data_IF_448416848430
#
_entry.id   IF_448416848430
#
_cell.length_a   1.000
_cell.length_b   1.000
_cell.length_c   1.000
_cell.angle_alpha   90.00
_cell.angle_beta   90.00
_cell.angle_gamma   90.00
#
_symmetry.space_group_name_H-M   'P 1'
#
loop_
_entity.id
_entity.type
_entity.pdbx_description
1 polymer ?
#
# COMPACT_ATOMS: atom_id res chain seq x y z
N UNK A 1 0.10 15.90 -15.07
CA UNK A 1 -0.38 14.78 -14.82
C UNK A 1 -0.42 15.10 -13.10
N UNK A 2 -0.74 13.89 -12.49
CA UNK A 2 -1.43 14.14 -11.15
C UNK A 2 -0.30 13.17 -9.94
N UNK A 3 0.06 13.29 -8.94
CA UNK A 3 0.44 12.54 -8.02
C UNK A 3 0.12 11.91 -7.06
N UNK A 4 -0.15 10.34 -6.32
CA UNK A 4 -0.88 9.91 -5.19
C UNK A 4 0.18 10.85 -3.73
N UNK A 5 -0.82 11.36 -3.11
CA UNK A 5 0.04 12.10 -1.89
C UNK A 5 -0.57 11.34 -0.29
N UNK A 6 -0.10 10.19 0.34
CA UNK A 6 -0.14 10.28 1.64
C UNK A 6 -0.35 11.15 2.39
N UNK A 7 -1.44 10.77 2.71
CA UNK A 7 -2.21 12.16 3.96
C UNK A 7 -1.74 12.03 5.37
N UNK A 8 -2.15 13.15 5.97
CA UNK A 8 -0.87 13.38 7.05
C UNK A 8 -1.02 12.54 8.24
N UNK A 9 -2.23 11.33 7.82
CA UNK A 9 -2.51 10.12 9.35
C UNK A 9 -1.96 8.77 8.50
N UNK A 10 -1.42 8.52 7.56
CA UNK A 10 -0.76 8.01 6.70
C UNK A 10 0.66 7.87 6.69
N UNK A 11 0.96 6.85 6.49
CA UNK A 11 2.47 5.87 6.62
C UNK A 11 2.60 4.85 5.80
N UNK A 12 4.02 4.47 5.53
CA UNK A 12 4.03 2.78 4.84
C UNK A 12 3.25 1.84 5.64
N UNK A 13 3.00 2.01 6.86
CA UNK A 13 2.59 0.38 7.42
C UNK A 13 1.07 0.69 7.84
N UNK A 14 0.35 1.90 7.33
CA UNK A 14 -1.17 1.97 7.37
C UNK A 14 -1.31 1.77 6.17
N UNK A 15 -1.00 2.32 4.80
CA UNK A 15 -0.76 1.91 3.30
C UNK A 15 -0.94 0.39 3.52
N UNK A 16 -0.03 0.29 3.84
CA UNK A 16 0.37 -1.41 3.58
C UNK A 16 -0.60 -2.35 4.43
N UNK A 17 -1.51 -2.04 5.53
CA UNK A 17 -2.34 -2.52 5.89
C UNK A 17 -3.88 -2.51 5.00
N UNK A 18 -4.09 -1.33 4.42
CA UNK A 18 -4.89 -1.26 3.43
C UNK A 18 -4.88 -1.69 1.99
N UNK A 19 -3.48 -2.20 1.74
CA UNK A 19 -3.26 -3.11 0.39
C UNK A 19 -3.70 -4.80 1.18
N UNK A 20 -3.11 -4.93 2.20
CA UNK A 20 -3.06 -5.76 2.64
C UNK A 20 -4.29 -6.75 2.58
N UNK A 21 -5.13 -5.96 3.57
CA UNK A 21 -6.80 -6.57 3.85
C UNK A 21 -7.10 -6.71 2.24
N UNK A 22 -7.30 -5.99 0.93
CA UNK A 22 -7.27 -6.37 -0.27
C UNK A 22 -6.97 -7.40 -0.42
N UNK A 23 -5.73 -7.16 -0.58
CA UNK A 23 -5.28 -8.99 -1.31
C UNK A 23 -5.34 -10.00 -0.09
N UNK A 24 -5.58 -10.10 0.82
CA UNK A 24 -6.17 -11.51 1.83
C UNK A 24 -7.85 -11.81 1.87
N UNK A 25 -8.60 -10.65 1.40
CA UNK A 25 -10.44 -10.57 1.67
C UNK A 25 -10.64 -11.69 0.65
N UNK A 26 -10.41 -11.77 -0.36
CA UNK A 26 -11.38 -12.98 -1.13
C UNK A 26 -10.34 -14.75 -1.10
N UNK A 27 -9.68 -14.15 -0.23
CA UNK A 27 -8.59 -16.08 -0.59
C UNK A 27 -9.19 -16.19 0.69
N UNK A 28 -8.89 -17.86 0.24
CA UNK A 28 -9.13 -18.36 1.76
C UNK A 28 -7.97 -19.25 2.48
N UNK A 29 -6.84 -18.53 2.10
CA UNK A 29 -5.01 -19.20 1.82
C UNK A 29 -5.00 -18.32 3.17
N UNK A 30 -4.42 -18.58 3.67
CA UNK A 30 -3.85 -17.91 5.37
C UNK A 30 -1.98 -18.02 5.43
N UNK A 31 -1.46 -16.84 5.33
CA UNK A 31 -0.56 -16.68 4.96
C UNK A 31 0.60 -17.41 6.03
N UNK A 32 1.17 -18.35 6.39
CA UNK A 32 2.37 -18.95 6.96
C UNK A 32 3.76 -17.78 7.11
N UNK A 33 3.75 -16.78 6.10
CA UNK A 33 4.39 -15.40 6.65
C UNK A 33 4.37 -14.34 5.65
N UNK A 34 4.71 -12.84 6.35
CA UNK A 34 4.17 -11.76 6.21
C UNK A 34 5.63 -11.20 6.11
N UNK A 35 5.94 -10.68 4.81
CA UNK A 35 6.97 -10.17 4.22
C UNK A 35 6.47 -8.16 4.53
N UNK A 36 7.09 -7.45 4.81
CA UNK A 36 6.76 -6.07 4.58
C UNK A 36 8.56 -5.32 4.43
N UNK A 37 8.32 -4.51 3.42
CA UNK A 37 8.75 -3.77 2.28
C UNK A 37 9.00 -2.26 2.10
N UNK A 38 9.86 -1.17 2.79
CA UNK A 38 9.82 -0.37 2.45
C UNK A 38 11.00 0.81 2.59
N UNK A 39 11.28 1.64 2.23
CA UNK A 39 12.30 2.34 2.13
C UNK A 39 11.67 3.35 3.30
N UNK A 40 10.64 3.71 3.76
CA UNK A 40 10.67 4.86 4.46
C UNK A 40 10.19 4.18 6.08
N UNK A 41 10.97 3.50 6.68
CA UNK A 41 10.49 2.74 7.82
C UNK A 41 9.66 3.63 8.94
N UNK A 42 9.05 3.00 9.46
CA UNK A 42 8.43 3.95 10.65
C UNK A 42 9.44 3.73 12.06
N UNK A 43 9.85 2.74 12.46
CA UNK A 43 10.98 2.25 13.18
C UNK A 43 12.31 1.50 12.73
N UNK A 44 12.81 1.90 13.05
CA UNK A 44 14.75 1.33 13.12
C UNK A 44 14.62 -0.44 13.56
N UNK A 45 14.86 -0.13 15.29
CA UNK A 45 14.73 -0.92 15.99
C UNK A 45 13.54 -2.06 16.90
N UNK A 46 12.48 -1.69 15.57
CA UNK A 46 11.07 -2.52 16.33
C UNK A 46 10.71 -3.17 14.52
N UNK A 47 10.28 -4.62 14.29
CA UNK A 47 9.75 -5.33 13.12
C UNK A 47 8.44 -4.17 13.00
N UNK A 48 8.50 -3.67 11.82
CA UNK A 48 7.41 -3.01 11.89
C UNK A 48 6.12 -3.61 10.98
N UNK A 49 6.35 -4.77 10.52
CA UNK A 49 5.01 -5.82 9.74
C UNK A 49 4.40 -6.38 10.75
N UNK A 50 4.38 -6.71 11.83
CA UNK A 50 3.83 -6.95 13.63
C UNK A 50 2.82 -6.14 13.50
N UNK A 51 2.73 -4.72 13.30
CA UNK A 51 1.52 -3.32 12.93
C UNK A 51 0.74 -4.26 12.01
N UNK A 52 1.01 -4.50 10.81
CA UNK A 52 0.38 -5.05 9.79
C UNK A 52 -0.15 -6.50 10.27
N UNK A 53 0.46 -7.53 10.49
CA UNK A 53 -0.18 -8.48 11.68
C UNK A 53 -0.77 -8.69 12.10
N UNK A 54 -0.85 -7.94 13.13
CA UNK A 54 -1.82 -7.63 14.44
C UNK A 54 -2.84 -6.91 13.65
N UNK A 55 -3.46 -5.98 12.42
CA UNK A 55 -4.02 -4.95 12.20
C UNK A 55 -4.96 -6.30 10.90
N UNK A 56 -4.56 -7.37 10.57
CA UNK A 56 -5.15 -8.67 9.73
C UNK A 56 -5.57 -9.17 10.54
N UNK A 57 -5.23 -9.46 11.88
CA UNK A 57 -5.19 -10.68 13.00
C UNK A 57 -4.78 -11.84 12.85
N UNK A 58 -3.90 -12.12 12.24
CA UNK A 58 -2.70 -13.39 11.92
C UNK A 58 -2.90 -13.89 12.86
N UNK A 59 -2.50 -15.13 13.24
CA UNK A 59 -2.34 -15.60 14.15
C UNK A 59 -0.86 -16.12 14.24
N UNK A 60 -0.47 -16.38 15.59
CA UNK A 60 0.70 -15.82 16.48
C UNK A 60 1.64 -17.12 16.22
N UNK A 61 1.21 -18.24 15.06
CA UNK A 61 2.57 -18.70 14.17
C UNK A 61 2.86 -18.36 12.98
N UNK A 62 2.31 -17.05 12.51
CA UNK A 62 3.01 -16.40 11.00
C UNK A 62 3.89 -15.54 11.42
N UNK A 63 4.82 -15.96 10.91
CA UNK A 63 6.10 -15.19 10.97
C UNK A 63 5.74 -13.54 10.44
N UNK A 64 6.43 -12.44 10.46
CA UNK A 64 6.50 -11.51 10.38
C UNK A 64 7.33 -10.37 10.38
N UNK A 65 8.25 -10.47 9.10
CA UNK A 65 9.61 -10.10 8.48
C UNK A 65 9.89 -8.54 8.07
N UNK A 66 10.43 -7.85 8.60
CA UNK A 66 10.68 -6.64 7.20
C UNK A 66 11.89 -6.71 6.36
N UNK A 67 11.94 -6.25 5.41
CA UNK A 67 13.06 -6.37 4.75
C UNK A 67 13.05 -4.93 3.25
N UNK A 68 13.71 -3.79 4.40
CA UNK A 68 13.49 -2.66 3.66
C UNK A 68 15.01 -1.88 3.81
N UNK A 69 14.97 -0.59 3.24
CA UNK A 69 15.87 -0.36 2.65
C UNK A 69 15.89 0.20 1.10
N UNK A 70 15.24 -0.66 0.24
CA UNK A 70 15.55 -0.65 -1.02
C UNK A 70 14.47 -0.88 -1.95
N UNK A 71 14.17 -0.33 -2.79
CA UNK A 71 13.35 -1.02 -3.99
C UNK A 71 13.79 -2.39 -4.46
N UNK A 72 15.32 -2.47 -4.35
CA UNK A 72 15.43 -4.19 -4.64
C UNK A 72 15.35 -5.22 -3.78
N UNK A 73 14.95 -4.58 -2.18
CA UNK A 73 14.98 -5.50 -0.97
C UNK A 73 13.10 -5.96 -1.39
N UNK A 74 12.04 -5.06 -1.89
CA UNK A 74 10.84 -5.32 -2.24
C UNK A 74 11.19 -6.62 -3.16
N UNK A 75 11.55 -6.48 -4.14
CA UNK A 75 11.45 -7.50 -5.47
C UNK A 75 12.10 -8.82 -4.60
N UNK A 76 13.37 -8.88 -3.71
CA UNK A 76 13.80 -9.84 -2.75
C UNK A 76 13.00 -10.53 -2.32
N UNK A 77 12.41 -9.78 -1.52
CA UNK A 77 11.23 -10.28 -0.63
C UNK A 77 10.08 -10.93 -1.03
N UNK A 78 9.63 -10.39 -2.72
CA UNK A 78 8.89 -11.37 -3.65
C UNK A 78 9.66 -12.64 -4.10
N UNK A 79 10.67 -12.62 -4.35
CA UNK A 79 11.34 -13.89 -5.21
C UNK A 79 11.79 -14.80 -3.68
N UNK A 80 11.76 -14.21 -2.64
CA UNK A 80 11.56 -15.41 -1.51
C UNK A 80 10.24 -16.07 -1.56
N UNK A 81 9.62 -15.07 -1.10
CA UNK A 81 8.30 -15.76 -1.28
C UNK A 81 7.94 -16.58 -2.24
N UNK A 82 8.24 -16.39 -3.65
CA UNK A 82 8.05 -17.07 -4.77
C UNK A 82 8.52 -18.40 -4.52
N UNK A 83 9.74 -18.45 -3.92
CA UNK A 83 11.05 -19.98 -4.04
C UNK A 83 10.19 -20.42 -3.02
N UNK A 84 9.77 -20.53 -1.70
CA UNK A 84 9.44 -21.03 -0.78
C UNK A 84 7.61 -21.66 -1.13
N UNK A 85 7.67 -23.01 -0.68
CA UNK A 85 6.82 -24.01 -0.84
C UNK A 85 5.65 -23.51 0.70
N UNK A 86 5.22 -22.28 1.18
CA UNK A 86 4.48 -21.78 2.03
C UNK A 86 3.80 -20.54 1.93
N UNK A 87 2.60 -20.30 1.79
CA UNK A 87 1.61 -19.16 1.53
C UNK A 87 2.24 -17.90 2.03
N UNK A 88 2.24 -17.11 1.30
CA UNK A 88 3.04 -15.57 1.98
C UNK A 88 2.75 -14.60 1.73
N UNK A 89 2.20 -13.27 2.48
CA UNK A 89 1.92 -12.20 2.58
C UNK A 89 3.16 -11.59 2.04
N UNK A 90 3.47 -10.76 0.85
CA UNK A 90 4.33 -9.63 0.62
C UNK A 90 3.50 -8.75 0.32
N UNK A 91 3.90 -7.85 1.25
CA UNK A 91 3.25 -6.04 1.66
C UNK A 91 4.55 -5.21 0.92
N UNK A 92 4.33 -4.53 0.08
CA UNK A 92 5.23 -3.68 -0.10
C UNK A 92 4.56 -1.70 -0.22
N UNK A 93 5.25 -1.12 0.65
CA UNK A 93 4.29 0.39 1.01
C UNK A 93 5.77 1.62 1.10
N UNK A 94 5.46 2.47 0.14
CA UNK A 94 6.39 3.70 0.28
C UNK A 94 5.93 5.09 -0.09
N UNK A 95 6.66 5.56 0.62
CA UNK A 95 6.16 7.35 0.63
C UNK A 95 7.50 8.23 0.47
N UNK A 96 7.46 8.79 -1.15
CA UNK A 96 8.30 9.56 -1.85
C UNK A 96 8.69 10.85 -1.62
N UNK A 97 9.06 11.08 -1.31
CA UNK A 97 9.52 12.74 -0.50
C UNK A 97 10.61 13.29 -1.49
N UNK A 98 10.44 14.48 -1.79
CA UNK A 98 11.20 15.19 -2.60
C UNK A 98 11.52 16.85 -2.06
N UNK A 99 12.76 17.50 -2.45
CA UNK A 99 12.54 18.73 -2.02
C UNK A 99 11.56 19.62 -2.64
N UNK A 100 11.17 20.69 -2.15
CA UNK A 100 10.77 21.87 -2.77
C UNK A 100 11.05 21.84 -4.78
N UNK A 101 10.83 21.78 -6.00
CA UNK A 101 11.00 21.84 -6.85
C UNK A 101 11.77 21.12 -7.45
N UNK A 102 11.95 19.83 -6.97
CA UNK A 102 12.98 18.66 -7.60
C UNK A 102 11.62 17.93 -8.20
N UNK A 103 12.62 16.82 -8.79
CA UNK A 103 12.11 16.05 -9.51
C UNK A 103 11.60 14.72 -8.39
N UNK A 104 12.29 14.08 -7.63
CA UNK A 104 11.35 13.74 -6.93
C UNK A 104 10.27 13.86 -6.10
N UNK A 105 9.74 15.46 -5.93
CA UNK A 105 8.61 15.94 -5.52
C UNK A 105 7.70 15.78 -6.26
N UNK A 106 8.13 16.15 -7.64
CA UNK A 106 7.04 16.36 -9.13
C UNK A 106 6.19 14.79 -9.35
N UNK A 107 7.74 14.05 -9.67
CA UNK A 107 6.89 12.54 -10.33
C UNK A 107 7.15 11.43 -9.33
N UNK A 108 7.32 11.85 -7.67
CA UNK A 108 7.41 10.83 -6.84
C UNK A 108 5.78 10.26 -6.70
N UNK A 109 5.28 9.44 -6.09
CA UNK A 109 4.03 9.18 -5.58
C UNK A 109 4.24 7.99 -4.31
N UNK A 110 3.24 8.21 -3.46
CA UNK A 110 3.34 7.34 -1.73
C UNK A 110 2.13 6.55 -2.34
N UNK A 111 2.42 4.88 -1.85
CA UNK A 111 1.18 3.75 -2.22
C UNK A 111 1.54 2.45 -1.50
N UNK A 112 1.13 1.74 -1.76
CA UNK A 112 1.25 0.53 -1.30
C UNK A 112 0.90 -0.43 -2.38
N UNK A 113 1.35 -2.01 -2.09
CA UNK A 113 0.57 -2.82 -3.21
C UNK A 113 0.98 -4.30 -2.18
N UNK A 114 -0.37 -5.11 -2.22
CA UNK A 114 0.11 -6.64 -1.72
C UNK A 114 0.16 -7.89 -2.58
N UNK A 115 0.55 -8.69 -2.53
CA UNK A 115 0.27 -10.06 -3.16
C UNK A 115 0.40 -11.25 -2.09
N UNK A 116 -0.60 -12.04 -2.59
CA UNK A 116 -0.37 -13.46 -1.71
C UNK A 116 -0.05 -14.41 -2.62
N UNK A 117 1.50 -14.84 -2.12
CA UNK A 117 1.80 -15.83 -2.88
C UNK A 117 1.85 -17.30 -2.56
N UNK A 118 1.62 -18.41 -3.08
CA UNK A 118 1.49 -19.91 -2.61
C UNK A 118 1.78 -20.19 -3.75
N UNK A 119 1.42 -22.12 -3.74
CA UNK A 119 1.24 -22.76 -4.93
C UNK A 119 -0.18 -23.27 -5.12
N UNK A 120 -0.17 -24.10 -6.42
CA UNK A 120 -1.65 -24.58 -6.30
C UNK A 120 -1.65 -25.86 -5.94
N UNK A 121 -1.43 -25.88 -4.93
CA UNK A 121 -1.70 -26.79 -4.13
C UNK A 121 -2.27 -26.18 -2.64
N UNK A 122 -2.23 -25.38 -2.52
CA UNK A 122 -2.58 -24.60 -1.38
C UNK A 122 -3.86 -23.47 -1.81
N UNK A 123 -4.37 -22.89 -3.33
CA UNK A 123 -4.81 -21.96 -3.54
C UNK A 123 -5.32 -22.01 -4.65
N UNK A 124 -5.70 -21.48 -5.27
CA UNK A 124 -6.17 -20.86 -6.78
C UNK A 124 -5.48 -20.10 -6.77
N UNK A 125 -4.33 -19.72 -8.16
CA UNK A 125 -3.38 -19.20 -8.63
C UNK A 125 -3.62 -18.33 -9.78
N UNK A 126 -3.87 -16.63 -9.42
CA UNK A 126 -4.12 -15.63 -10.51
C UNK A 126 -2.66 -16.28 -11.93
N UNK A 127 -1.68 -15.97 -11.42
CA UNK A 127 -0.80 -16.45 -12.36
C UNK A 127 0.49 -17.39 -11.55
N UNK A 128 1.23 -17.89 -12.59
CA UNK A 128 1.85 -19.11 -11.84
C UNK A 128 3.62 -18.56 -12.51
N UNK A 129 4.50 -18.33 -11.31
CA UNK A 129 5.47 -17.88 -11.40
C UNK A 129 6.48 -18.76 -12.69
N UNK A 130 7.28 -18.53 -13.92
CA UNK A 130 7.29 -19.57 -14.59
C UNK A 130 8.94 -19.42 -14.78
N UNK A 131 9.54 -17.61 -14.59
CA UNK A 131 11.04 -17.98 -15.41
C UNK A 131 11.78 -16.64 -14.29
N UNK A 132 13.18 -16.18 -13.96
CA UNK A 132 14.19 -15.24 -13.49
C UNK A 132 14.78 -14.99 -14.94
N UNK A 133 15.12 -14.02 -14.17
CA UNK A 133 16.94 -13.61 -14.48
C UNK A 133 16.90 -11.95 -14.11
N UNK A 134 18.73 -12.36 -13.43
CA UNK A 134 19.02 -11.00 -12.70
C UNK A 134 20.55 -10.02 -13.15
N UNK A 135 20.93 -9.75 -12.80
CA UNK A 135 22.03 -9.09 -13.56
C UNK A 135 22.46 -7.87 -12.31
N UNK A 136 22.94 -8.06 -11.35
CA UNK A 136 23.42 -6.99 -10.19
C UNK A 136 24.77 -6.40 -10.09
N UNK A 137 24.89 -5.41 -10.30
CA UNK A 137 25.93 -4.69 -10.00
C UNK A 137 25.81 -3.47 -9.15
N UNK A 138 27.29 -3.26 -8.42
CA UNK A 138 27.40 -2.25 -7.56
C UNK A 138 27.33 -1.28 -8.46
N UNK A 139 26.48 0.42 -8.06
CA UNK A 139 26.80 1.55 -8.65
C UNK A 139 26.27 2.65 -7.74
N UNK A 140 26.19 3.82 -7.80
CA UNK A 140 25.67 4.67 -6.97
C UNK A 140 25.42 5.64 -7.71
N UNK A 141 23.76 5.68 -8.25
CA UNK A 141 22.99 6.63 -8.90
C UNK A 141 22.20 7.40 -8.22
N UNK A 142 21.55 6.54 -6.87
CA UNK A 142 20.63 7.01 -6.11
C UNK A 142 21.01 6.52 -4.71
N UNK A 143 20.91 7.41 -3.88
CA UNK A 143 21.16 6.96 -2.34
C UNK A 143 20.21 7.69 -1.36
N UNK A 144 20.58 7.40 0.19
CA UNK A 144 20.09 7.89 1.39
C UNK A 144 20.39 7.78 2.13
N UNK A 145 21.23 8.56 3.07
CA UNK A 145 21.75 7.92 4.20
C UNK A 145 20.54 8.21 5.39
N UNK A 146 21.19 6.79 6.47
CA UNK A 146 19.89 7.04 7.56
C UNK A 146 20.03 8.51 8.17
N UNK A 147 18.16 8.23 8.45
CA UNK A 147 17.64 9.96 8.98
C UNK A 147 17.55 11.04 7.99
N UNK A 148 17.89 10.99 6.44
CA UNK A 148 17.54 11.89 5.57
C UNK A 148 16.49 11.43 5.07
N UNK A 149 15.74 12.65 4.78
CA UNK A 149 14.10 12.43 4.69
C UNK A 149 13.92 12.35 3.10
N UNK A 150 15.20 12.16 2.56
CA UNK A 150 14.96 12.55 0.86
C UNK A 150 16.29 11.96 0.36
N UNK A 151 16.56 11.29 -1.15
CA UNK A 151 17.31 10.72 -1.73
C UNK A 151 18.03 11.53 -2.56
N UNK A 152 19.39 11.68 -2.75
CA UNK A 152 20.26 12.34 -3.59
C UNK A 152 20.59 11.19 -4.69
N UNK A 153 20.70 12.21 -5.75
CA UNK A 153 20.98 11.29 -6.95
C UNK A 153 22.28 11.86 -7.85
N UNK A 154 22.96 11.15 -8.38
CA UNK A 154 24.20 11.33 -9.39
C UNK A 154 23.71 11.99 -10.53
N UNK A 155 24.24 11.78 -11.37
CA UNK A 155 24.11 12.64 -12.65
C UNK A 155 23.63 11.18 -13.87
N UNK A 156 22.13 11.62 -14.20
CA UNK A 156 21.11 10.82 -14.97
C UNK A 156 21.53 10.07 -15.82
N UNK A 157 22.66 10.13 -16.86
CA UNK A 157 23.20 9.58 -17.98
C UNK A 157 24.07 8.10 -17.76
N UNK A 158 24.20 8.47 -16.23
CA UNK A 158 25.37 7.56 -15.49
C UNK A 158 24.30 6.46 -15.24
N UNK A 159 23.22 6.43 -14.65
CA UNK A 159 22.81 5.55 -14.08
C UNK A 159 21.84 4.53 -15.36
N UNK A 160 21.25 5.33 -16.10
CA UNK A 160 20.43 5.30 -17.40
C UNK A 160 21.48 4.41 -18.11
N UNK A 161 22.92 4.32 -18.53
CA UNK A 161 24.17 3.78 -19.10
C UNK A 161 23.85 2.21 -18.44
N UNK A 162 23.95 2.42 -17.11
CA UNK A 162 24.54 1.22 -16.58
C UNK A 162 23.00 0.07 -16.33
N UNK A 163 21.88 0.94 -16.06
CA UNK A 163 20.82 -0.27 -16.30
C UNK A 163 20.19 -0.47 -17.44
N UNK A 164 20.96 0.27 -18.95
CA UNK A 164 20.70 0.00 -20.37
C UNK A 164 21.59 -1.26 -20.68
N UNK A 165 22.85 -1.33 -19.63
CA UNK A 165 24.09 -2.62 -20.17
C UNK A 165 23.84 -3.48 -19.78
N UNK A 166 23.01 -4.32 -18.21
CA UNK A 166 22.82 -5.12 -17.62
C UNK A 166 21.29 -5.66 -18.23
N UNK A 167 20.30 -4.68 -18.76
CA UNK A 167 18.76 -4.99 -18.98
C UNK A 167 18.79 -6.36 -19.84
N UNK A 168 19.39 -6.28 -20.92
CA UNK A 168 19.91 -7.37 -22.07
C UNK A 168 20.11 -9.16 -21.23
N UNK A 169 20.84 -8.95 -20.04
CA UNK A 169 21.43 -10.13 -19.35
C UNK A 169 20.50 -10.71 -18.94
N UNK A 170 19.90 -9.63 -18.07
CA UNK A 170 18.67 -10.27 -17.47
C UNK A 170 17.51 -11.21 -17.82
N UNK A 171 17.08 -9.83 -19.00
CA UNK A 171 16.25 -10.54 -19.69
C UNK A 171 16.04 -11.70 -20.40
N UNK A 172 17.63 -11.45 -21.18
CA UNK A 172 17.96 -13.16 -22.08
C UNK A 172 17.75 -14.21 -21.11
N UNK A 173 18.30 -14.38 -20.09
CA UNK A 173 18.26 -15.27 -18.97
C UNK A 173 17.09 -15.64 -18.55
N UNK A 174 15.80 -14.79 -18.13
CA UNK A 174 14.33 -15.14 -17.91
C UNK A 174 13.47 -15.61 -19.38
N UNK A 175 14.21 -15.28 -20.47
CA UNK A 175 13.34 -16.14 -21.56
C UNK A 175 13.84 -17.27 -21.69
N UNK A 176 15.67 -17.58 -21.41
CA UNK A 176 15.60 -18.31 -21.56
C UNK A 176 15.64 -20.13 -21.14
N UNK A 177 15.13 -19.55 -19.48
CA UNK A 177 14.60 -20.06 -18.61
C UNK A 177 13.23 -20.57 -18.67
N UNK A 178 11.80 -19.84 -19.28
CA UNK A 178 11.12 -20.25 -19.51
C UNK A 178 10.79 -20.66 -21.17
N UNK A 179 11.87 -20.76 -21.94
CA UNK A 179 11.99 -21.47 -23.18
C UNK A 179 11.19 -20.33 -24.08
N UNK A 180 10.52 -19.11 -23.68
CA UNK A 180 10.21 -18.30 -24.79
C UNK A 180 11.12 -17.06 -25.16
N UNK A 181 10.72 -16.52 -26.52
CA UNK A 181 11.07 -15.06 -26.80
C UNK A 181 10.66 -14.26 -26.82
N UNK A 182 11.15 -12.48 -26.91
CA UNK A 182 10.21 -11.44 -26.49
C UNK A 182 9.23 -11.05 -27.46
N UNK A 183 8.94 -12.11 -28.51
CA UNK A 183 7.04 -12.04 -28.71
C UNK A 183 6.79 -12.27 -28.19
N UNK A 184 6.69 -13.37 -27.47
CA UNK A 184 5.77 -13.80 -26.32
C UNK A 184 5.40 -13.29 -25.43
N UNK A 185 5.76 -12.23 -24.85
CA UNK A 185 5.13 -11.77 -23.78
C UNK A 185 3.66 -10.35 -24.34
N UNK A 186 3.05 -10.87 -23.47
CA UNK A 186 1.91 -10.06 -23.56
C UNK A 186 1.61 -8.74 -23.20
N UNK A 187 2.78 -8.75 -21.84
CA UNK A 187 2.10 -7.56 -21.09
C UNK A 187 3.80 -7.14 -20.67
N UNK A 188 4.44 -6.19 -21.17
CA UNK A 188 6.01 -5.88 -19.99
C UNK A 188 5.52 -4.22 -19.26
N UNK A 189 5.79 -4.96 -17.82
CA UNK A 189 5.88 -4.17 -16.83
C UNK A 189 7.30 -3.58 -16.82
N UNK A 190 7.55 -2.62 -16.69
CA UNK A 190 8.99 -2.03 -16.26
C UNK A 190 8.89 -0.69 -15.09
N UNK A 191 9.43 -1.19 -14.11
CA UNK A 191 9.71 -0.22 -12.85
C UNK A 191 11.17 0.10 -12.21
N UNK A 192 11.28 1.25 -11.60
CA UNK A 192 12.34 1.62 -11.14
C UNK A 192 12.41 3.03 -11.18
N UNK A 193 12.94 3.54 -10.37
CA UNK A 193 13.15 4.82 -9.63
C UNK A 193 13.65 6.11 -10.74
N UNK A 194 14.34 5.19 -11.59
CA UNK A 194 14.71 6.18 -13.09
C UNK A 194 14.31 6.27 -14.25
N UNK A 195 13.31 6.58 -14.13
CA UNK A 195 12.36 6.65 -15.56
C UNK A 195 13.17 6.99 -17.38
N UNK A 196 14.17 7.80 -17.14
CA UNK A 196 14.77 7.49 -18.17
C UNK A 196 15.29 5.89 -18.65
N UNK A 197 15.66 5.58 -17.49
CA UNK A 197 15.95 3.78 -17.74
C UNK A 197 15.40 3.17 -18.12
N UNK A 198 14.18 3.26 -17.47
CA UNK A 198 13.08 2.37 -17.70
C UNK A 198 12.32 2.32 -19.02
N UNK A 199 12.47 3.95 -19.61
CA UNK A 199 12.04 3.78 -20.89
C UNK A 199 13.08 3.49 -21.67
N UNK A 200 14.12 3.71 -21.82
CA UNK A 200 15.51 3.39 -22.74
C UNK A 200 15.09 1.71 -22.51
N UNK A 201 15.05 0.89 -21.65
CA UNK A 201 15.28 -0.49 -21.40
C UNK A 201 13.63 -0.71 -21.89
N UNK A 202 12.79 -0.58 -21.38
CA UNK A 202 11.44 -1.10 -21.90
C UNK A 202 11.54 -1.22 -23.72
N UNK A 203 12.01 0.18 -24.30
CA UNK A 203 12.01 0.38 -25.75
C UNK A 203 13.40 -1.10 -26.66
N UNK A 204 14.20 -1.22 -25.83
CA UNK A 204 15.32 -2.27 -26.39
C UNK A 204 14.82 -3.39 -25.79
N UNK A 205 13.87 -4.14 -25.29
CA UNK A 205 13.87 -5.23 -25.01
C UNK A 205 13.11 -6.44 -26.04
N UNK A 206 12.99 -5.55 -27.16
CA UNK A 206 12.30 -6.41 -28.31
C UNK A 206 11.20 -6.43 -28.33
N UNK A 207 10.03 -6.17 -27.11
CA UNK A 207 8.74 -6.48 -27.07
C UNK A 207 7.88 -5.32 -27.86
N UNK A 208 6.15 -5.84 -27.85
CA UNK A 208 6.11 -4.95 -29.24
C UNK A 208 5.26 -3.74 -27.99
N UNK A 209 4.84 -2.41 -28.44
CA UNK A 209 4.63 -0.78 -27.77
C UNK A 209 3.54 -1.29 -26.51
N UNK A 210 2.31 -2.32 -27.91
CA UNK A 210 0.94 -2.49 -27.06
C UNK A 210 0.73 -3.51 -26.07
N UNK A 211 2.14 -4.18 -25.72
CA UNK A 211 2.27 -4.50 -24.52
C UNK A 211 2.57 -4.11 -23.52
N UNK A 212 3.08 -3.13 -23.80
CA UNK A 212 3.91 -1.70 -22.47
C UNK A 212 2.01 -1.42 -21.45
N UNK A 213 2.47 -1.78 -20.34
CA UNK A 213 1.73 -1.58 -19.22
C UNK A 213 1.66 0.13 -19.20
N UNK A 214 1.20 0.36 -18.31
CA UNK A 214 0.92 2.01 -18.00
C UNK A 214 1.58 2.15 -16.37
N UNK A 215 3.08 3.11 -16.79
CA UNK A 215 3.76 3.21 -15.19
C UNK A 215 2.99 3.96 -14.61
N UNK A 216 1.69 4.05 -14.71
CA UNK A 216 0.90 5.33 -13.59
C UNK A 216 1.52 6.02 -13.34
N UNK A 217 3.11 7.03 -14.36
CA UNK A 217 3.87 8.03 -13.28
C UNK A 217 2.73 9.58 -13.89
N UNK A 218 1.80 9.52 -14.72
CA UNK A 218 1.07 10.78 -14.72
C UNK A 218 0.01 10.70 -14.02
N UNK A 219 -0.37 9.65 -12.78
CA UNK A 219 -1.56 9.79 -12.65
C UNK A 219 -1.45 9.49 -10.91
N UNK A 220 -0.95 8.31 -10.48
CA UNK A 220 -0.02 8.39 -9.45
C UNK A 220 1.12 8.90 -9.09
N UNK A 221 2.30 8.32 -10.17
CA UNK A 221 3.79 8.83 -9.90
C UNK A 221 4.41 7.48 -9.32
N UNK A 222 5.96 7.66 -9.23
CA UNK A 222 6.40 6.25 -8.70
C UNK A 222 6.40 6.41 -7.38
N UNK A 223 5.55 5.10 -6.94
CA UNK A 223 5.17 4.10 -5.10
C UNK A 223 6.79 3.95 -5.10
N UNK A 224 8.21 4.24 -5.07
CA UNK A 224 9.28 3.42 -4.51
C UNK A 224 9.03 1.93 -5.09
N UNK A 225 9.60 1.34 -3.17
CA UNK A 225 9.34 -0.64 -3.33
C UNK A 225 7.96 -0.83 -3.36
N UNK A 226 6.67 -0.24 -3.83
CA UNK A 226 5.24 -0.26 -3.72
C UNK A 226 5.00 -0.43 -5.14
N UNK A 227 6.15 -0.22 -6.38
CA UNK A 227 5.54 0.31 -7.59
C UNK A 227 5.64 -1.00 -8.37
N UNK A 228 6.99 -1.83 -8.02
CA UNK A 228 6.80 -3.04 -8.83
C UNK A 228 5.12 -4.06 -9.03
N UNK A 229 4.81 -3.85 -7.30
CA UNK A 229 3.49 -5.20 -7.55
C UNK A 229 2.51 -4.21 -7.64
N UNK A 230 2.02 -2.93 -7.28
CA UNK A 230 1.24 -1.94 -8.20
C UNK A 230 1.42 -2.36 -9.45
N UNK A 231 2.17 -2.50 -10.20
CA UNK A 231 2.28 -2.34 -11.88
C UNK A 231 1.67 -3.67 -11.98
N UNK A 232 2.46 -4.70 -11.42
CA UNK A 232 2.02 -5.84 -11.45
C UNK A 232 0.41 -6.23 -11.02
N UNK A 233 -0.78 -5.75 -10.12
CA UNK A 233 -1.65 -6.06 -9.99
C UNK A 233 -2.64 -5.29 -11.19
N UNK A 234 -1.91 -4.04 -11.64
CA UNK A 234 -2.44 -3.38 -12.83
C UNK A 234 -2.45 -4.47 -13.59
N UNK A 235 -1.52 -4.73 -14.40
CA UNK A 235 -1.40 -5.92 -15.32
C UNK A 235 -2.48 -6.72 -15.39
N UNK A 236 -2.51 -7.90 -13.80
CA UNK A 236 -3.28 -8.96 -13.82
C UNK A 236 -4.58 -8.10 -14.12
N UNK A 237 -5.17 -7.01 -13.56
CA UNK A 237 -6.36 -6.58 -13.79
C UNK A 237 -6.77 -6.72 -14.79
N UNK A 238 -5.84 -6.33 -16.10
CA UNK A 238 -6.65 -6.07 -17.32
C UNK A 238 -5.75 -7.40 -18.28
N UNK A 239 -5.03 -8.58 -17.82
CA UNK A 239 -4.88 -9.59 -18.82
C UNK A 239 -5.77 -10.68 -18.53
N UNK A 240 -6.22 -11.28 -20.06
CA UNK A 240 -6.63 -12.59 -20.00
C UNK A 240 -5.50 -14.18 -19.30
N UNK A 241 -6.55 -15.03 -19.57
CA UNK A 241 -5.83 -16.53 -19.49
C UNK A 241 -4.80 -16.69 -20.13
N UNK A 242 -4.07 -17.55 -19.49
CA UNK A 242 -2.80 -17.96 -20.61
C UNK A 242 -1.50 -16.99 -21.03
N UNK A 243 -1.86 -15.78 -20.64
CA UNK A 243 -0.93 -14.76 -21.31
C UNK A 243 0.74 -14.40 -20.55
N UNK A 244 1.55 -14.37 -21.18
CA UNK A 244 2.32 -14.23 -20.23
C UNK A 244 2.87 -12.28 -19.81
N UNK A 245 3.24 -12.31 -18.09
CA UNK A 245 3.74 -10.76 -17.57
C UNK A 245 4.82 -11.23 -17.43
N UNK A 246 5.56 -9.83 -17.96
CA UNK A 246 7.21 -10.12 -17.77
C UNK A 246 7.08 -8.51 -16.84
N UNK A 247 7.32 -8.95 -15.49
CA UNK A 247 8.02 -7.46 -14.41
C UNK A 247 9.31 -7.32 -14.13
N UNK A 248 9.68 -6.23 -15.56
CA UNK A 248 11.79 -5.61 -15.53
C UNK A 248 11.33 -5.09 -14.07
N UNK A 249 12.72 -4.88 -12.98
CA UNK A 249 12.89 -3.82 -12.03
C UNK A 249 13.92 -3.16 -12.31
N UNK A 250 14.12 -1.94 -12.09
CA UNK A 250 15.45 -1.24 -12.35
C UNK A 250 15.79 -1.25 -10.99
N UNK A 251 16.40 -1.56 -10.34
CA UNK A 251 16.85 -1.18 -8.80
C UNK A 251 18.14 -2.10 -8.12
N UNK A 252 19.57 -1.36 -8.21
CA UNK A 252 20.73 -1.53 -7.73
C UNK A 252 21.14 -2.86 -8.58
N UNK A 253 21.10 -2.93 -10.12
CA UNK A 253 20.87 -3.61 -11.37
C UNK A 253 19.69 -3.90 -11.72
N UNK A 254 18.74 -4.97 -12.47
CA UNK A 254 18.16 -5.38 -13.08
C UNK A 254 17.40 -7.32 -12.62
N UNK A 255 16.02 -6.71 -12.36
CA UNK A 255 15.31 -8.14 -12.32
C UNK A 255 14.28 -8.00 -13.55
N UNK A 256 14.57 -8.99 -13.56
CA UNK A 256 12.74 -9.99 -14.74
C UNK A 256 12.74 -11.32 -13.91
N UNK A 257 11.39 -10.78 -13.98
CA UNK A 257 10.03 -12.42 -13.16
C UNK A 257 9.43 -12.22 -14.32
N UNK A 258 9.11 -13.65 -14.72
CA UNK A 258 8.09 -13.56 -15.94
C UNK A 258 6.83 -14.53 -15.46
N UNK A 259 5.83 -14.21 -15.09
CA UNK A 259 4.60 -14.91 -15.08
C UNK A 259 3.88 -15.28 -16.06
N UNK A 260 2.86 -16.54 -15.87
CA UNK A 260 1.69 -16.92 -16.91
C UNK A 260 0.41 -16.91 -16.35
N UNK A 261 -0.17 -15.90 -16.75
CA UNK A 261 -1.92 -15.98 -15.95
C UNK A 261 -2.47 -17.23 -16.11
N UNK A 262 -3.44 -17.51 -15.59
CA UNK A 262 -4.43 -18.54 -15.25
C UNK A 262 -5.81 -18.60 -16.04
N UNK A 263 -6.38 -19.39 -15.82
CA UNK A 263 -8.22 -19.22 -16.34
C UNK A 263 -8.90 -18.79 -14.95
N UNK A 264 -8.42 -18.16 -13.73
CA UNK A 264 -8.74 -17.97 -12.38
C UNK A 264 -8.88 -16.44 -12.65
N UNK A 265 -8.46 -15.99 -13.14
CA UNK A 265 -8.64 -14.38 -13.81
C UNK A 265 -9.48 -14.21 -14.53
N UNK A 266 -10.36 -15.02 -15.14
CA UNK A 266 -11.96 -14.79 -16.05
C UNK A 266 -13.00 -14.76 -15.03
N UNK A 267 -12.32 -15.07 -14.17
CA UNK A 267 -13.33 -14.94 -12.79
C UNK A 267 -13.08 -14.14 -11.77
N UNK A 268 -12.13 -13.72 -11.24
CA UNK A 268 -11.48 -12.43 -10.63
C UNK A 268 -11.99 -11.10 -10.81
N UNK A 269 -12.41 -11.13 -9.33
CA UNK A 269 -13.06 -9.87 -9.64
C UNK A 269 -12.15 -8.65 -8.65
N UNK A 270 -11.21 -8.03 -8.15
CA UNK A 270 -10.47 -7.25 -7.34
C UNK A 270 -11.74 -6.35 -6.65
N UNK A 271 -11.90 -6.08 -5.49
CA UNK A 271 -12.64 -5.28 -4.49
C UNK A 271 -12.84 -3.81 -4.89
N UNK A 272 -11.30 -3.27 -5.66
CA UNK A 272 -11.18 -2.09 -6.22
C UNK A 272 -10.54 -1.98 -6.87
N UNK A 273 -10.51 -2.02 -8.41
CA UNK A 273 -9.41 -1.80 -9.52
C UNK A 273 -8.35 -0.85 -9.06
N UNK A 274 -7.11 -1.03 -9.84
CA UNK A 274 -6.27 0.11 -9.25
C UNK A 274 -6.80 1.42 -10.27
N UNK A 275 -7.27 1.14 -11.11
CA UNK A 275 -8.43 2.36 -11.92
C UNK A 275 -9.04 3.02 -11.32
N UNK A 276 -10.16 1.99 -10.38
CA UNK A 276 -10.83 3.01 -9.47
C UNK A 276 -10.51 4.01 -8.10
N UNK A 277 -9.61 2.85 -7.91
CA UNK A 277 -8.41 3.74 -6.61
C UNK A 277 -8.39 4.80 -7.07
N UNK A 278 -7.83 4.90 -8.34
CA UNK A 278 -6.79 5.79 -8.88
C UNK A 278 -7.51 7.03 -9.42
N UNK A 279 -9.52 6.91 -9.50
CA UNK A 279 -10.45 7.77 -10.32
C UNK A 279 -10.37 7.99 -8.57
N UNK A 280 -10.67 7.79 -7.58
CA UNK A 280 -11.31 7.90 -6.22
C UNK A 280 -10.30 9.19 -5.68
N UNK A 281 -10.10 9.90 -5.80
CA UNK A 281 -9.15 11.02 -5.64
C UNK A 281 -9.72 12.72 -4.95
N UNK A 282 -9.18 12.77 -3.88
CA UNK A 282 -9.48 14.35 -3.32
C UNK A 282 -8.14 15.14 -3.61
N UNK A 283 -8.32 16.49 -3.92
CA UNK A 283 -7.17 17.40 -4.40
C UNK A 283 -6.71 18.17 -3.19
N UNK A 284 -5.25 18.76 -2.72
CA UNK A 284 -5.05 19.01 -2.05
C UNK A 284 -4.19 20.56 -2.53
N UNK A 285 -3.76 21.04 -1.84
CA UNK A 285 -3.37 22.59 -2.17
C UNK A 285 -1.18 22.58 -1.98
N UNK A 286 -0.93 22.65 -2.73
CA UNK A 286 0.89 22.43 -2.09
C UNK A 286 1.13 22.90 -0.99
N UNK A 287 1.24 24.04 -0.37
CA UNK A 287 0.81 24.48 0.97
C UNK A 287 0.72 23.32 1.65
N UNK A 288 -0.73 22.58 1.80
CA UNK A 288 -1.04 21.93 2.71
C UNK A 288 -0.17 20.33 2.32
N UNK A 289 -0.05 20.10 1.07
CA UNK A 289 1.77 18.75 0.84
C UNK A 289 2.77 19.32 1.57
N UNK A 290 3.19 20.34 1.16
CA UNK A 290 4.62 20.70 2.18
C UNK A 290 4.35 20.57 3.74
N UNK A 291 3.18 21.11 3.99
CA UNK A 291 3.00 20.94 5.76
C UNK A 291 2.53 19.93 6.29
N UNK A 292 2.57 18.71 5.85
CA UNK A 292 2.21 17.26 5.88
C UNK A 292 3.46 16.73 5.20
N UNK A 293 3.95 17.41 4.68
CA UNK A 293 6.00 16.27 4.54
C UNK A 293 6.93 16.92 5.67
N UNK A 294 6.59 17.87 5.79
CA UNK A 294 7.15 18.49 7.31
C UNK A 294 8.34 19.43 6.91
N UNK A 295 8.19 20.30 5.76
CA UNK A 295 8.89 21.04 4.28
C UNK A 295 8.49 22.31 4.87
N UNK A 296 7.60 22.89 5.40
CA UNK A 296 7.06 24.15 5.67
C UNK A 296 6.09 24.13 7.60
N UNK A 297 7.29 24.66 8.26
CA UNK A 297 6.68 24.61 9.19
C UNK A 297 5.41 26.08 9.25
N UNK A 298 4.34 25.30 9.92
CA UNK A 298 3.34 25.68 10.12
C UNK A 298 2.55 26.20 11.54
N UNK A 299 1.91 27.22 11.84
CA UNK A 299 1.44 27.88 13.43
C UNK A 299 0.89 26.29 13.87
N UNK A 300 1.33 26.00 15.07
CA UNK A 300 0.74 24.95 15.69
C UNK A 300 -0.65 24.83 16.72
N UNK A 301 -1.50 24.22 16.70
CA UNK A 301 -2.75 24.36 17.49
C UNK A 301 -2.52 25.24 18.50
N UNK A 302 -3.24 25.58 19.53
CA UNK A 302 -3.40 26.27 20.72
C UNK A 302 -3.99 25.17 21.47
N UNK A 303 -3.72 23.84 21.28
CA UNK A 303 -4.23 22.84 22.09
C UNK A 303 -2.86 22.26 22.55
N UNK A 304 -2.38 21.85 23.76
CA UNK A 304 -0.97 21.01 23.96
C UNK A 304 -1.08 19.45 23.26
N UNK A 305 0.04 19.16 22.70
CA UNK A 305 0.34 17.77 21.85
C UNK A 305 -0.31 17.08 22.74
N UNK A 306 -0.22 15.78 22.29
CA UNK A 306 -1.00 14.65 22.30
C UNK A 306 -0.15 13.95 23.45
N UNK A 307 -0.03 13.30 24.73
CA UNK A 307 0.46 12.65 25.40
C UNK A 307 0.87 11.32 24.40
N UNK A 308 2.37 11.20 24.79
CA UNK A 308 2.94 9.45 24.27
C UNK A 308 2.03 8.22 24.90
N UNK A 309 1.62 7.41 23.91
CA UNK A 309 1.03 6.35 24.10
C UNK A 309 1.72 5.65 25.00
N UNK A 310 0.94 5.03 25.87
CA UNK A 310 1.57 3.60 26.81
C UNK A 310 1.37 2.58 25.70
N UNK A 311 2.61 1.81 25.93
CA UNK A 311 2.80 0.79 25.58
C UNK A 311 1.83 -0.81 26.13
N UNK A 312 1.99 -0.48 27.52
CA UNK A 312 1.59 -1.51 28.17
C UNK A 312 0.03 -1.26 28.24
N UNK A 313 -0.77 -0.36 28.00
CA UNK A 313 -1.74 -0.19 27.56
C UNK A 313 -2.09 -0.64 26.21
N UNK A 314 -1.49 -0.73 24.87
CA UNK A 314 -1.57 -0.89 23.66
C UNK A 314 -1.14 -2.41 23.68
N UNK A 315 -1.22 -3.19 24.59
CA UNK A 315 -0.40 -4.61 24.88
C UNK A 315 -1.59 -4.98 24.97
N UNK A 316 -2.24 -4.73 26.48
CA UNK A 316 -3.38 -5.26 26.66
C UNK A 316 -4.92 -4.96 26.00
N UNK A 317 -4.77 -4.11 25.41
CA UNK A 317 -5.78 -3.54 24.19
C UNK A 317 -5.39 -4.02 23.03
N UNK A 318 -4.92 -4.53 22.46
CA UNK A 318 -4.15 -5.54 21.45
C UNK A 318 -5.10 -5.55 20.19
N UNK A 319 -6.01 -6.23 20.46
CA UNK A 319 -7.10 -6.59 19.51
C UNK A 319 -7.58 -5.55 19.11
N UNK A 320 -8.46 -4.73 20.14
CA UNK A 320 -8.92 -3.12 19.85
C UNK A 320 -8.77 -2.18 19.25
N UNK A 321 -7.42 -2.39 19.31
CA UNK A 321 -6.33 -1.27 18.77
C UNK A 321 -6.32 -1.31 17.47
N UNK A 322 -5.48 -2.37 17.34
CA UNK A 322 -5.33 -3.22 15.86
C UNK A 322 -5.77 -3.74 14.92
N UNK A 323 -6.68 -4.69 15.73
CA UNK A 323 -7.89 -5.55 14.95
C UNK A 323 -8.93 -5.07 14.51
N UNK A 324 -9.50 -3.78 15.37
CA UNK A 324 -10.30 -3.17 15.62
C UNK A 324 -12.03 -4.09 16.27
N UNK A 325 -11.54 -5.25 17.13
CA UNK A 325 -12.53 -6.16 18.01
C UNK A 325 -13.31 -5.73 18.99
N UNK A 326 -14.43 -5.61 18.54
CA UNK A 326 -15.44 -5.37 19.98
C UNK A 326 -15.91 -6.61 20.06
N UNK A 327 -16.87 -6.25 21.20
CA UNK A 327 -17.13 -7.46 21.89
C UNK A 327 -18.97 -8.08 21.64
N UNK A 328 -19.12 -8.79 21.57
CA UNK A 328 -21.00 -8.53 21.80
C UNK A 328 -21.35 -9.57 23.16
N UNK A 329 -22.54 -8.81 23.48
CA UNK A 329 -22.70 -9.55 24.55
C UNK A 329 -24.11 -10.49 24.59
N UNK A 330 -25.01 -11.41 25.46
CA UNK A 330 -25.27 -12.36 25.68
C UNK A 330 -27.14 -12.17 24.55
N UNK A 331 -27.41 -10.93 24.71
CA UNK A 331 -27.99 -10.52 23.90
C UNK A 331 -28.49 -10.05 22.23
N UNK A 332 -26.75 -9.50 21.70
CA UNK A 332 -26.01 -9.98 20.43
C UNK A 332 -25.95 -8.37 20.25
N UNK A 333 -26.18 -7.58 21.28
CA UNK A 333 -25.50 -5.90 21.43
C UNK A 333 -23.71 -5.91 21.30
N UNK A 334 -23.29 -5.34 20.37
CA UNK A 334 -21.80 -5.00 19.87
C UNK A 334 -21.71 -3.69 20.62
N UNK A 335 -20.39 -3.73 22.09
CA UNK A 335 -19.98 -2.58 22.60
C UNK A 335 -18.31 -2.55 21.64
N UNK A 336 -18.35 -1.65 21.72
CA UNK A 336 -17.13 -0.57 21.33
C UNK A 336 -16.30 0.36 22.14
N UNK A 337 -15.64 0.52 22.85
CA UNK A 337 -14.53 -0.38 23.09
C UNK A 337 -14.99 -1.41 23.73
N UNK A 338 -14.48 -2.95 23.68
CA UNK A 338 -14.85 -4.18 23.89
C UNK A 338 -15.56 -4.30 25.68
N UNK A 339 -16.12 -4.61 25.83
CA UNK A 339 -16.28 -4.83 27.49
C UNK A 339 -15.86 -6.19 27.88
N UNK A 340 -15.16 -6.43 29.20
CA UNK A 340 -14.85 -7.76 29.66
C UNK A 340 -15.61 -8.78 30.02
N UNK A 341 -16.99 -8.25 30.00
CA UNK A 341 -18.20 -8.95 30.94
C UNK A 341 -18.83 -10.27 29.26
N UNK A 342 -18.59 -9.48 28.75
CA UNK A 342 -18.82 -10.17 27.31
C UNK A 342 -17.75 -11.03 26.93
N UNK A 343 -18.04 -12.61 26.23
CA UNK A 343 -17.07 -13.44 26.00
C UNK A 343 -16.97 -13.59 24.36
N UNK A 344 -17.75 -13.48 23.93
CA UNK A 344 -17.85 -13.60 22.35
C UNK A 344 -17.31 -11.68 21.56
N UNK A 345 -16.19 -11.70 20.73
CA UNK A 345 -15.31 -11.35 19.78
C UNK A 345 -15.38 -10.91 18.42
N UNK A 346 -16.11 -9.84 17.92
CA UNK A 346 -16.73 -9.64 16.96
C UNK A 346 -15.42 -8.23 16.28
N UNK A 347 -14.75 -8.83 14.77
CA UNK A 347 -14.00 -8.18 14.06
C UNK A 347 -14.88 -6.81 13.59
N UNK A 348 -14.74 -5.80 13.68
CA UNK A 348 -15.60 -4.65 12.98
C UNK A 348 -14.19 -3.89 11.89
N UNK A 349 -13.31 -4.41 11.70
CA UNK A 349 -12.49 -3.59 10.91
C UNK A 349 -12.81 -3.40 8.82
N UNK A 350 -13.83 -4.62 8.95
CA UNK A 350 -14.63 -4.51 7.49
C UNK A 350 -16.08 -3.73 7.58
N UNK A 351 -16.85 -3.69 8.55
CA UNK A 351 -17.75 -3.21 9.06
C UNK A 351 -17.91 -2.00 8.57
N UNK A 352 -19.12 -1.78 7.86
CA UNK A 352 -19.82 -0.76 6.76
C UNK A 352 -20.64 0.40 8.03
N UNK A 353 -21.31 0.77 8.24
CA UNK A 353 -21.63 2.15 8.84
C UNK A 353 -21.97 3.43 9.04
N UNK A 354 -23.58 4.28 9.09
CA UNK A 354 -23.81 5.16 9.07
C UNK A 354 -23.47 6.40 9.72
N UNK A 355 -23.30 7.50 9.74
CA UNK A 355 -23.24 8.76 10.14
C UNK A 355 -24.46 9.03 11.07
N UNK A 356 -24.88 9.42 12.03
CA UNK A 356 -25.77 9.35 13.15
C UNK A 356 -25.59 11.03 12.97
N UNK A 357 -24.70 11.63 13.30
CA UNK A 357 -24.63 12.66 13.87
C UNK A 357 -23.00 12.96 13.36
N UNK A 358 -22.16 14.56 13.20
CA UNK A 358 -21.05 15.13 13.52
C UNK A 358 -21.07 16.25 13.83
N UNK A 359 -19.19 16.47 14.02
CA UNK A 359 -19.14 17.83 14.74
C UNK A 359 -17.88 17.99 14.34
N UNK A 360 -17.85 19.72 13.44
CA UNK A 360 -16.60 20.02 13.25
C UNK A 360 -15.77 21.07 14.14
N UNK A 361 -14.47 20.10 14.35
CA UNK A 361 -13.81 21.04 15.71
C UNK A 361 -12.42 21.07 15.21
N UNK A 362 -12.65 22.90 15.13
CA UNK A 362 -11.34 23.77 14.76
C UNK A 362 -10.40 23.77 15.50
N UNK A 363 -10.53 23.45 16.53
CA UNK A 363 -9.32 23.24 18.37
C UNK A 363 -8.74 22.55 18.07
N UNK A 364 -8.98 21.24 17.85
CA UNK A 364 -8.17 19.85 17.90
C UNK A 364 -6.97 19.74 17.62
N UNK A 365 -5.68 19.50 17.52
CA UNK A 365 -4.19 18.99 17.41
C UNK A 365 -4.81 18.41 16.52
N UNK A 366 -4.23 18.61 14.75
CA UNK A 366 -4.47 18.00 13.29
C UNK A 366 -3.83 19.10 12.57
N UNK A 367 -3.24 17.89 11.61
CA UNK A 367 -2.68 19.03 10.54
C UNK A 367 -3.44 19.15 9.59
N UNK A 368 -4.40 18.92 9.62
CA UNK A 368 -5.70 19.48 8.18
C UNK A 368 -6.88 19.24 9.50
N UNK A 369 -6.94 20.60 9.66
CA UNK A 369 -8.09 21.25 10.33
C UNK A 369 -9.08 21.79 9.50
N UNK A 370 -10.44 21.64 9.61
CA UNK A 370 -11.08 21.02 11.37
C UNK A 370 -10.95 19.49 10.82
N UNK A 371 -10.84 18.95 12.12
CA UNK A 371 -10.95 17.61 12.77
C UNK A 371 -12.46 17.61 12.40
N UNK A 372 -13.32 16.52 12.00
CA UNK A 372 -14.59 15.70 11.29
C UNK A 372 -14.86 14.33 12.86
N UNK A 373 -15.44 15.07 13.65
CA UNK A 373 -15.94 13.66 14.56
C UNK A 373 -17.50 13.48 14.28
N UNK A 374 -17.39 12.41 14.10
CA UNK A 374 -18.81 11.51 14.14
C UNK A 374 -19.20 9.99 14.61
N UNK A 375 -20.72 10.48 15.27
CA UNK A 375 -20.67 9.20 15.71
C UNK A 375 -21.17 8.07 14.64
N UNK A 376 -21.52 7.10 14.13
CA UNK A 376 -20.93 5.80 13.46
C UNK A 376 -22.21 4.35 13.84
N UNK A 377 -23.10 4.31 13.24
CA UNK A 377 -23.70 3.11 13.55
C UNK A 377 -23.35 1.84 12.66
N UNK A 378 -22.86 1.11 13.12
CA UNK A 378 -22.76 -0.36 12.55
C UNK A 378 -24.01 -0.60 11.43
N UNK A 379 -23.92 -1.69 10.43
CA UNK A 379 -24.59 -2.44 9.85
C UNK A 379 -25.24 -3.47 10.69
N UNK A 380 -24.19 -3.97 11.11
CA UNK A 380 -24.55 -5.47 12.09
C UNK A 380 -24.28 -5.19 13.79
N UNK A 381 -24.61 -4.11 14.72
CA UNK A 381 -24.57 -3.77 15.63
C UNK A 381 -23.42 -3.16 16.17
N UNK A 382 -23.44 -2.32 17.02
CA UNK A 382 -22.26 -0.79 17.45
C UNK A 382 -22.76 -0.18 17.26
N UNK A 383 -22.12 1.14 17.82
CA UNK A 383 -21.98 2.70 17.62
C UNK A 383 -20.44 3.01 18.38
N UNK A 384 -19.91 4.02 17.61
CA UNK A 384 -18.53 4.53 18.17
C UNK A 384 -19.01 6.25 17.66
N UNK A 385 -18.16 6.77 18.70
CA UNK A 385 -17.80 8.41 18.42
C UNK A 385 -16.24 7.70 17.66
N UNK A 386 -16.05 8.38 16.11
CA UNK A 386 -15.09 8.36 15.46
C UNK A 386 -14.66 9.68 14.61
N UNK A 387 -13.51 9.59 14.57
CA UNK A 387 -12.86 10.45 13.35
C UNK A 387 -12.80 10.10 12.13
N UNK A 388 -13.55 11.10 11.14
CA UNK A 388 -13.58 10.93 9.74
C UNK A 388 -11.97 11.22 8.93
N UNK A 389 -11.93 10.59 8.28
CA UNK A 389 -10.79 11.29 7.19
C UNK A 389 -11.29 10.87 5.87
N UNK A 390 -10.20 11.44 4.82
CA UNK A 390 -10.68 11.43 3.51
C UNK A 390 -11.68 12.08 2.90
N UNK A 391 -12.42 13.27 3.75
CA UNK A 391 -13.63 14.01 3.38
C UNK A 391 -13.37 15.48 3.22
N UNK A 392 -14.26 16.12 2.45
CA UNK A 392 -14.10 17.31 2.76
C UNK A 392 -15.28 17.57 3.78
N UNK A 393 -15.41 18.68 4.46
CA UNK A 393 -16.37 18.75 5.80
C UNK A 393 -17.40 19.58 5.30
N UNK A 394 -17.50 20.08 4.43
CA UNK A 394 -19.07 20.64 3.53
C UNK A 394 -19.61 19.22 2.87
N UNK A 395 -18.94 18.61 2.57
CA UNK A 395 -19.48 17.17 2.44
C UNK A 395 -20.40 16.01 2.95
N UNK A 396 -19.77 15.98 4.28
CA UNK A 396 -20.02 15.63 5.05
C UNK A 396 -21.64 15.79 5.50
N UNK A 397 -22.68 14.63 5.97
CA UNK A 397 -24.00 14.71 6.25
C UNK A 397 -24.27 13.38 6.71
N UNK A 398 -25.49 13.97 7.91
CA UNK A 398 -25.98 12.57 8.22
C UNK A 398 -26.51 12.06 7.62
N UNK A 399 -26.39 10.27 7.86
CA UNK A 399 -27.00 9.50 6.67
C UNK A 399 -25.69 8.89 5.71
N UNK A 400 -24.73 9.53 5.75
CA UNK A 400 -23.32 9.47 4.70
C UNK A 400 -22.93 8.21 5.37
N UNK A 401 -22.69 7.23 4.30
CA UNK A 401 -22.19 5.86 4.34
C UNK A 401 -20.70 6.02 4.72
N UNK A 402 -20.05 5.02 5.47
CA UNK A 402 -19.01 4.83 5.56
C UNK A 402 -18.40 3.33 6.08
N UNK A 403 -16.80 3.50 5.93
CA UNK A 403 -16.06 2.07 5.91
C UNK A 403 -14.97 2.48 6.86
N UNK A 404 -14.01 1.24 6.85
CA UNK A 404 -13.12 1.89 7.89
C UNK A 404 -11.65 1.55 7.40
N UNK A 405 -10.99 2.72 7.73
CA UNK A 405 -9.73 2.56 7.50
C UNK A 405 -8.53 2.54 8.44
N UNK A 406 -7.47 2.04 8.43
CA UNK A 406 -6.73 2.02 9.38
C UNK A 406 -5.13 3.37 9.16
N UNK A 407 -5.29 4.16 10.20
CA UNK A 407 -4.56 5.20 10.49
C UNK A 407 -3.47 5.30 11.37
N UNK A 408 -2.79 6.56 11.55
CA UNK A 408 -1.64 7.37 12.70
C UNK A 408 -2.74 8.22 12.64
N UNK A 409 -2.90 8.29 14.05
CA UNK A 409 -3.69 9.06 14.52
C UNK A 409 -3.04 10.53 15.48
N UNK A 410 -1.58 9.70 15.35
CA UNK A 410 -0.65 11.42 16.48
C UNK A 410 0.83 10.09 16.19
N UNK A 411 1.52 11.13 16.33
CA UNK A 411 3.26 10.41 16.88
C UNK A 411 3.44 11.73 17.93
N UNK A 412 3.61 10.74 19.04
CA UNK A 412 4.57 11.78 20.33
C UNK A 412 5.74 11.13 21.06
N UNK A 413 6.96 11.53 20.93
CA UNK A 413 8.06 11.38 22.02
C UNK A 413 8.12 9.45 20.50
N UNK A 414 8.54 10.03 19.43
CA UNK A 414 8.83 8.65 18.36
C UNK A 414 7.70 7.93 18.69
N UNK A 415 6.32 7.93 19.46
CA UNK A 415 5.98 6.66 19.05
C UNK A 415 4.74 7.39 18.94
N UNK A 416 4.30 6.07 17.49
CA UNK A 416 3.14 6.31 16.60
C UNK A 416 1.94 5.68 17.32
N UNK A 417 1.08 6.19 17.44
CA UNK A 417 -0.27 5.85 17.67
C UNK A 417 -1.42 5.48 16.75
N UNK A 418 -0.93 4.18 16.19
CA UNK A 418 -2.12 3.80 15.25
C UNK A 418 -3.25 3.11 15.65
N UNK A 419 -4.20 3.59 14.58
CA UNK A 419 -5.43 2.96 15.62
C UNK A 419 -6.86 3.72 14.43
N UNK A 420 -7.41 2.86 13.85
CA UNK A 420 -9.23 3.34 12.94
C UNK A 420 -9.87 4.84 12.94
N UNK A 421 -10.12 5.01 11.66
CA UNK A 421 -10.65 5.97 11.16
C UNK A 421 -11.69 5.15 10.54
N UNK A 422 -12.94 6.47 10.37
CA UNK A 422 -14.00 6.12 9.45
C UNK A 422 -13.42 6.75 7.92
N UNK A 423 -13.46 6.07 6.50
CA UNK A 423 -13.54 6.96 5.38
C UNK A 423 -15.20 7.04 4.24
N UNK A 424 -15.68 8.15 4.13
CA UNK A 424 -17.13 7.87 2.84
C UNK A 424 -16.96 6.84 2.14
N UNK A 425 -17.73 5.98 2.18
CA UNK A 425 -17.60 5.14 0.61
C UNK A 425 -18.17 5.65 -0.91
N UNK A 426 -16.82 5.98 -1.04
CA UNK A 426 -17.13 6.41 -2.85
C UNK A 426 -17.48 5.39 -3.62
N UNK A 427 -18.70 6.14 -4.74
CA UNK A 427 -19.25 5.18 -5.32
C UNK A 427 -20.57 4.48 -5.46
N UNK A 428 -21.30 4.79 -4.10
CA UNK A 428 -22.80 4.16 -4.33
C UNK A 428 -23.83 5.85 -4.35
N UNK A 429 -23.18 6.38 -4.80
CA UNK A 429 -24.38 7.72 -4.77
C UNK A 429 -24.32 7.45 -6.50
N UNK A 430 -25.02 6.54 -7.06
CA UNK A 430 -25.95 6.46 -8.73
C UNK A 430 -26.76 5.28 -8.47
N UNK A 431 -28.35 5.55 -7.59
CA UNK A 431 -29.40 4.57 -7.95
C UNK A 431 -30.62 5.03 -7.36
N UNK A 432 -30.32 5.30 -6.38
CA UNK A 432 -31.35 6.53 -5.87
C UNK A 432 -31.96 7.95 -6.20
N UNK A 433 -32.36 7.53 -7.61
CA UNK A 433 -32.56 9.81 -7.43
C UNK A 433 -33.67 10.10 -9.05
N UNK A 434 -33.92 8.79 -9.57
CA UNK A 434 -35.54 9.09 -10.74
C UNK A 434 -36.28 7.91 -10.37
N UNK A 435 -37.44 8.94 -9.49
CA UNK A 435 -38.44 8.35 -9.84
C UNK A 435 -39.80 9.54 -9.98
#
# INVERSE_FOLDING_TARGET
>A
GTRSVASFDEDATTMGVEAARSAVERSTVVPESLWFSTVAVPYLDKTNATTIHAALRLGSHVAAFDANGSVKSAVGALHAALSMDAPSLVVSSDLRSGLPGSTDESAGGDGAAALLVGSSSQGVLLAEYIARGTATEEFLDRWRTPGDNRSKLWEERFGETRYAALAPTAWAAALTQAGLQASDVDHLVVAGTHDRANTSVARSLGVRTEAFVDSLAATVGNTGAAHPALLLASALESATPNQVIALVVLADGVEVMLFRTTDALASYEPRRTVAAQVNSVGAITYGRFLAWRGMLTVEPPRRPEPSRPSATATGRSREWKFGFVGSVNDEGEVHMPPSRLDSERRAMADAHGTIVTYTLDKLSYSLNPPVVFAVVDFDHGGRLPIELTDVDAAEVAIGGRVEMTFRKLFTADGVHNYFWKARPIRGEHEENGAS
#
